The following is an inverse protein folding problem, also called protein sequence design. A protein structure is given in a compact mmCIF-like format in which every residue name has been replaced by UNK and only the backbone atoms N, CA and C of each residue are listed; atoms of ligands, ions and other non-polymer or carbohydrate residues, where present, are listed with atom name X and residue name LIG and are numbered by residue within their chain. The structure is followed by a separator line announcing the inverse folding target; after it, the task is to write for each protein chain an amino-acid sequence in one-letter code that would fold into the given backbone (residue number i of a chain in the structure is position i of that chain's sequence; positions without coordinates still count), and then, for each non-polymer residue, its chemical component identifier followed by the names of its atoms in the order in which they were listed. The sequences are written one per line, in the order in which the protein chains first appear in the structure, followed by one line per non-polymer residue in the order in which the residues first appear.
data_IF_063515463987
#
_entry.id   IF_063515463987
#
_cell.length_a   1.000
_cell.length_b   1.000
_cell.length_c   1.000
_cell.angle_alpha   90.00
_cell.angle_beta   90.00
_cell.angle_gamma   90.00
#
_symmetry.space_group_name_H-M   'P 1'
#
loop_
_entity.id
_entity.type
_entity.pdbx_description
1 polymer ?
#
# COMPACT_ATOMS: atom_id res chain seq x y z
N UNK A 1 -12.68 22.87 -4.36
CA UNK A 1 -13.82 24.28 -3.39
C UNK A 1 -13.57 25.29 -4.44
N UNK A 2 -13.95 25.53 -5.98
CA UNK A 2 -14.37 26.34 -6.97
C UNK A 2 -15.19 27.33 -6.24
N UNK A 3 -15.88 27.22 -5.49
CA UNK A 3 -16.80 27.78 -4.69
C UNK A 3 -16.66 28.62 -3.39
N UNK A 4 -15.73 28.57 -3.27
CA UNK A 4 -15.12 29.37 -2.09
C UNK A 4 -14.23 30.27 -2.41
N UNK A 5 -14.32 31.30 -1.25
CA UNK A 5 -13.75 32.40 -1.64
C UNK A 5 -12.53 32.45 -0.87
N UNK A 6 -11.16 33.20 -1.25
CA UNK A 6 -10.27 33.21 -0.55
C UNK A 6 -9.94 33.18 1.03
N UNK A 7 -10.97 34.53 1.70
CA UNK A 7 -11.05 34.60 2.86
C UNK A 7 -11.44 32.94 3.54
N UNK A 8 -12.69 32.30 3.27
CA UNK A 8 -13.00 31.25 3.73
C UNK A 8 -11.89 30.21 3.43
N UNK A 9 -10.62 30.40 2.19
CA UNK A 9 -9.75 29.13 2.16
C UNK A 9 -8.66 29.02 3.04
N UNK A 10 -8.53 30.53 3.20
CA UNK A 10 -7.48 30.96 4.08
C UNK A 10 -7.04 30.20 5.95
N UNK A 11 -7.71 30.20 6.00
CA UNK A 11 -7.50 29.72 7.87
C UNK A 11 -7.17 28.23 7.73
N UNK A 12 -7.95 27.31 6.82
CA UNK A 12 -7.60 26.04 6.97
C UNK A 12 -6.30 25.91 5.89
N UNK A 13 -5.66 26.21 4.75
CA UNK A 13 -4.74 26.25 4.38
C UNK A 13 -3.62 26.69 5.13
N UNK A 14 -3.80 27.62 5.69
CA UNK A 14 -2.65 27.84 6.97
C UNK A 14 -2.33 26.13 7.89
N UNK A 15 -3.51 25.87 8.45
CA UNK A 15 -3.43 24.79 9.37
C UNK A 15 -3.34 23.72 8.26
N UNK A 16 -3.35 23.26 6.91
CA UNK A 16 -2.64 22.22 6.04
C UNK A 16 -0.99 22.65 6.18
N UNK A 17 -0.63 24.01 6.36
CA UNK A 17 0.73 24.48 5.95
C UNK A 17 1.45 23.85 6.85
N UNK A 18 0.92 24.27 8.21
CA UNK A 18 1.57 23.86 9.78
C UNK A 18 1.54 22.62 9.56
N UNK A 19 0.67 21.82 8.94
CA UNK A 19 0.79 20.11 9.46
C UNK A 19 1.61 19.46 8.59
N UNK A 20 1.64 20.09 7.55
CA UNK A 20 3.09 19.87 6.17
C UNK A 20 4.45 20.19 6.96
N UNK A 21 4.23 20.71 7.16
CA UNK A 21 6.14 21.78 8.18
C UNK A 21 6.45 20.95 9.11
N UNK A 22 4.91 20.63 9.80
CA UNK A 22 5.31 19.08 11.03
C UNK A 22 5.74 18.29 10.75
N UNK A 23 4.99 17.71 9.41
CA UNK A 23 5.33 16.34 9.15
C UNK A 23 6.42 16.22 8.45
N UNK A 24 7.14 17.11 8.40
CA UNK A 24 8.30 17.22 7.30
C UNK A 24 7.88 16.52 5.99
N UNK A 25 7.00 16.38 5.28
CA UNK A 25 7.04 16.01 4.20
C UNK A 25 6.74 16.87 3.02
N UNK A 26 7.83 16.97 1.95
CA UNK A 26 8.16 17.73 1.21
C UNK A 26 7.63 17.41 -0.22
N UNK A 27 8.16 15.95 -0.73
CA UNK A 27 7.70 15.48 -1.57
C UNK A 27 6.96 14.10 -1.77
N UNK A 28 6.65 12.99 -2.42
CA UNK A 28 5.83 12.14 -2.07
C UNK A 28 5.91 11.85 -4.48
N UNK A 29 5.89 10.70 -4.37
CA UNK A 29 5.69 9.65 -5.71
C UNK A 29 4.32 9.16 -5.86
N UNK A 30 4.09 9.35 -7.02
CA UNK A 30 2.52 8.59 -7.31
C UNK A 30 2.42 8.02 -8.67
N UNK A 31 2.07 6.87 -9.12
CA UNK A 31 1.76 6.24 -10.54
C UNK A 31 1.19 7.46 -11.32
N UNK A 32 1.36 7.38 -12.60
CA UNK A 32 0.91 7.63 -13.43
C UNK A 32 -0.01 6.83 -14.35
N UNK A 33 -1.41 6.63 -13.84
CA UNK A 33 -2.01 5.96 -14.40
C UNK A 33 -2.51 6.14 -15.64
N UNK A 34 -2.50 7.60 -16.06
CA UNK A 34 -2.64 7.66 -17.27
C UNK A 34 -1.02 7.40 -18.56
N UNK A 35 -0.46 7.48 -18.10
CA UNK A 35 1.07 6.68 -18.42
C UNK A 35 1.00 5.65 -18.68
N UNK A 36 -0.03 4.89 -18.16
CA UNK A 36 -0.31 3.53 -18.09
C UNK A 36 0.71 2.92 -16.97
N UNK A 37 1.07 3.35 -15.89
CA UNK A 37 1.98 3.04 -14.98
C UNK A 37 1.41 1.86 -14.09
N UNK A 38 1.50 0.57 -13.89
CA UNK A 38 0.94 -0.43 -13.10
C UNK A 38 1.17 -0.48 -11.73
N UNK A 39 1.25 -1.05 -10.74
CA UNK A 39 1.84 -1.43 -9.40
C UNK A 39 2.60 -2.40 -9.65
N UNK A 40 1.97 -3.23 -10.30
CA UNK A 40 2.54 -4.70 -10.76
C UNK A 40 3.90 -4.52 -11.15
N UNK A 41 4.17 -3.32 -12.08
CA UNK A 41 5.41 -3.12 -12.87
C UNK A 41 6.36 -2.47 -11.49
N UNK A 42 5.82 -1.99 -10.62
CA UNK A 42 7.02 -1.48 -9.97
C UNK A 42 7.09 -2.26 -8.75
N UNK A 43 6.59 -3.42 -8.84
CA UNK A 43 6.80 -4.26 -7.55
C UNK A 43 7.64 -5.48 -8.20
N UNK A 44 7.45 -6.13 -9.58
CA UNK A 44 8.07 -6.61 -10.48
C UNK A 44 9.46 -6.20 -10.56
N UNK A 45 10.17 -4.77 -11.08
CA UNK A 45 10.85 -3.96 -11.20
C UNK A 45 11.82 -4.00 -9.69
N UNK A 46 11.41 -3.80 -8.45
CA UNK A 46 12.15 -3.92 -7.25
C UNK A 46 12.63 -5.56 -6.82
N UNK A 47 11.48 -6.76 -7.38
CA UNK A 47 12.35 -8.03 -6.99
C UNK A 47 13.13 -7.68 -8.25
N UNK A 48 13.25 -7.46 -9.47
CA UNK A 48 14.31 -7.65 -10.45
C UNK A 48 15.65 -7.06 -9.68
N UNK A 49 15.94 -5.89 -9.35
CA UNK A 49 16.56 -5.20 -8.45
C UNK A 49 17.19 -5.68 -7.13
N UNK A 50 16.51 -6.39 -6.30
CA UNK A 50 16.74 -7.39 -5.07
C UNK A 50 17.33 -8.44 -5.74
N UNK A 51 17.01 -8.99 -6.73
CA UNK A 51 17.77 -10.68 -7.18
C UNK A 51 19.09 -9.86 -7.76
N UNK A 52 19.35 -9.20 -8.63
CA UNK A 52 20.38 -8.63 -9.47
C UNK A 52 21.54 -8.66 -8.14
N UNK A 53 21.31 -8.03 -6.81
CA UNK A 53 22.34 -7.76 -5.79
C UNK A 53 22.32 -8.80 -5.13
N UNK A 54 21.72 -9.66 -5.13
CA UNK A 54 21.34 -10.99 -4.15
C UNK A 54 22.53 -12.22 -4.50
N UNK A 55 22.32 -12.03 -5.99
CA UNK A 55 23.18 -13.32 -6.70
C UNK A 55 22.54 -14.72 -6.69
N UNK A 56 21.12 -14.56 -6.93
CA UNK A 56 20.54 -16.01 -6.71
C UNK A 56 19.56 -15.35 -8.28
N UNK A 57 18.81 -16.63 -8.10
CA UNK A 57 17.40 -16.20 -9.29
C UNK A 57 16.29 -16.09 -8.75
N UNK A 58 15.44 -15.88 -9.36
CA UNK A 58 14.12 -15.94 -8.92
C UNK A 58 13.16 -17.04 -8.78
N UNK A 59 13.88 -18.17 -9.34
CA UNK A 59 13.52 -20.01 -8.85
C UNK A 59 14.21 -19.90 -7.63
N UNK A 60 15.12 -19.83 -7.30
CA UNK A 60 16.03 -20.25 -6.01
C UNK A 60 14.89 -19.48 -4.93
N UNK A 61 14.23 -18.37 -4.41
CA UNK A 61 13.31 -17.81 -3.80
C UNK A 61 12.24 -19.33 -3.75
N UNK A 62 12.34 -19.84 -2.29
CA UNK A 62 11.10 -21.03 -1.80
C UNK A 62 10.45 -20.56 -1.10
N UNK A 63 10.33 -19.02 -0.70
CA UNK A 63 9.06 -18.36 -0.48
C UNK A 63 9.36 -17.40 -0.77
N UNK A 64 7.68 -16.65 -1.23
CA UNK A 64 7.10 -15.22 -0.96
C UNK A 64 5.98 -14.19 -0.71
N UNK A 65 6.46 -13.70 0.65
CA UNK A 65 6.12 -12.70 1.16
C UNK A 65 5.55 -11.03 0.80
N UNK A 66 4.17 -11.25 0.21
CA UNK A 66 3.95 -10.09 0.50
C UNK A 66 3.25 -9.16 1.69
N UNK A 67 3.52 -8.11 1.89
CA UNK A 67 3.18 -7.14 2.89
C UNK A 67 2.62 -5.97 2.63
N UNK A 68 2.32 -5.58 1.47
CA UNK A 68 1.74 -4.43 0.88
C UNK A 68 0.23 -4.16 1.60
N UNK A 69 -0.68 -2.98 1.79
CA UNK A 69 -1.57 -2.81 2.26
C UNK A 69 -2.76 -2.76 1.27
N UNK A 70 -2.16 -2.37 0.17
CA UNK A 70 -3.10 -2.48 -1.50
C UNK A 70 -2.77 -3.57 -1.88
N UNK A 71 -3.98 -4.17 -1.83
CA UNK A 71 -4.20 -5.27 -2.67
C UNK A 71 -5.45 -5.27 -4.04
N UNK A 72 -4.70 -6.76 -4.94
CA UNK A 72 -5.86 -6.58 -6.24
C UNK A 72 -7.02 -7.35 -6.09
N UNK A 73 -6.79 -8.15 -4.77
CA UNK A 73 -7.53 -9.71 -4.77
C UNK A 73 -7.94 -9.48 -3.03
N UNK A 74 -8.73 -10.04 -2.77
CA UNK A 74 -8.88 -11.04 -1.55
C UNK A 74 -8.18 -12.43 -1.41
N UNK A 75 -8.38 -13.03 -2.15
CA UNK A 75 -8.17 -14.62 -2.75
C UNK A 75 -7.56 -15.06 -4.02
N UNK A 76 -6.28 -15.84 -4.66
CA UNK A 76 -5.17 -16.18 -3.42
C UNK A 76 -4.52 -14.99 -2.61
N UNK A 77 -3.92 -15.05 -2.26
CA UNK A 77 -2.74 -14.30 -1.40
C UNK A 77 -1.86 -13.85 -2.67
N UNK A 78 -1.69 -12.07 -3.04
CA UNK A 78 -1.51 -11.74 -4.01
C UNK A 78 0.28 -11.99 -4.63
N UNK A 79 1.16 -12.41 -3.83
CA UNK A 79 2.20 -12.92 -3.44
C UNK A 79 2.78 -14.00 -4.42
N UNK A 80 1.33 -14.91 -4.79
CA UNK A 80 0.91 -15.69 -5.77
C UNK A 80 1.21 -15.47 -7.63
N UNK A 81 0.74 -14.21 -7.29
CA UNK A 81 0.13 -13.33 -8.87
C UNK A 81 1.91 -13.07 -9.60
N UNK A 82 2.88 -12.81 -8.22
CA UNK A 82 4.09 -11.67 -8.56
C UNK A 82 5.03 -13.38 -8.80
N UNK A 83 4.79 -14.13 -7.65
CA UNK A 83 5.39 -15.72 -8.04
C UNK A 83 5.38 -15.87 -9.38
N UNK A 84 4.11 -16.10 -9.92
CA UNK A 84 3.81 -16.78 -11.41
C UNK A 84 4.26 -15.73 -12.33
N UNK A 85 4.22 -14.55 -12.12
CA UNK A 85 5.14 -13.38 -13.04
C UNK A 85 6.41 -13.53 -13.46
N UNK A 86 6.93 -13.87 -12.15
CA UNK A 86 8.38 -14.25 -12.23
C UNK A 86 8.79 -15.48 -12.23
N UNK A 87 8.04 -16.36 -12.55
CA UNK A 87 8.10 -17.67 -12.87
C UNK A 87 8.71 -18.75 -12.21
N UNK A 88 8.32 -18.33 -10.53
CA UNK A 88 8.66 -18.82 -9.51
C UNK A 88 7.84 -20.16 -9.40
N UNK A 89 8.45 -21.42 -9.74
CA UNK A 89 6.95 -22.74 -9.83
C UNK A 89 6.90 -23.68 -8.18
N UNK A 90 7.78 -23.65 -7.92
CA UNK A 90 8.12 -24.05 -6.28
C UNK A 90 7.83 -23.11 -5.16
N UNK A 91 7.93 -21.94 -5.26
CA UNK A 91 7.69 -20.75 -4.71
C UNK A 91 6.48 -20.99 -3.65
N UNK A 92 6.43 -20.91 -2.08
CA UNK A 92 5.71 -20.82 -1.22
C UNK A 92 5.13 -19.83 -1.47
N UNK A 93 3.86 -19.11 -1.11
CA UNK A 93 3.33 -17.75 -0.80
C UNK A 93 2.61 -17.39 -0.29
N UNK A 94 1.97 -16.67 0.40
CA UNK A 94 1.45 -16.03 1.65
C UNK A 94 1.67 -14.31 1.98
N UNK A 95 0.43 -13.58 1.94
CA UNK A 95 0.54 -12.08 2.72
C UNK A 95 0.38 -11.88 3.95
N UNK A 96 1.02 -11.31 4.77
CA UNK A 96 1.10 -10.52 5.94
C UNK A 96 0.61 -9.22 5.58
N UNK A 97 -0.57 -8.73 6.58
CA UNK A 97 -1.35 -7.47 6.78
C UNK A 97 -1.27 -6.94 8.04
N UNK A 98 -0.33 -6.21 8.26
CA UNK A 98 0.08 -5.49 9.55
C UNK A 98 0.30 -3.79 9.47
N UNK A 99 -0.61 -3.24 9.11
CA UNK A 99 -0.94 -1.88 8.43
C UNK A 99 1.21 -1.70 8.17
N UNK A 100 1.25 -0.48 8.65
CA UNK A 100 3.12 -0.21 8.25
C UNK A 100 4.25 -0.62 9.28
N UNK A 101 3.38 -2.13 10.11
CA UNK A 101 4.57 -2.29 10.72
C UNK A 101 4.19 -4.20 9.86
N UNK A 102 3.86 -4.25 8.52
CA UNK A 102 3.90 -5.27 7.53
C UNK A 102 5.47 -5.87 7.32
N UNK A 103 5.98 -5.00 7.15
CA UNK A 103 7.33 -5.51 6.41
C UNK A 103 8.27 -5.73 7.50
N UNK A 104 8.27 -5.27 8.64
CA UNK A 104 9.01 -5.54 10.28
C UNK A 104 8.59 -7.19 10.46
N UNK A 105 7.09 -7.25 10.95
CA UNK A 105 6.31 -8.68 10.18
C UNK A 105 7.01 -9.77 9.79
N UNK A 106 6.82 -9.29 8.44
CA UNK A 106 7.02 -10.75 7.61
C UNK A 106 8.77 -10.63 7.63
N UNK A 107 9.55 -10.04 8.41
CA UNK A 107 11.16 -9.65 8.01
C UNK A 107 11.14 -11.16 9.46
N UNK A 108 10.27 -10.87 10.58
CA UNK A 108 10.54 -11.27 11.66
C UNK A 108 10.04 -12.99 11.75
N UNK A 109 8.86 -12.81 10.70
CA UNK A 109 8.79 -14.05 10.56
C UNK A 109 9.52 -15.31 9.38
N UNK A 110 10.23 -14.38 8.34
CA UNK A 110 11.48 -15.20 7.41
C UNK A 110 12.54 -15.40 8.78
N UNK A 111 13.13 -14.36 9.42
CA UNK A 111 14.04 -15.43 10.17
C UNK A 111 13.95 -16.44 11.19
N UNK A 112 12.76 -16.47 11.81
CA UNK A 112 12.47 -17.49 12.31
C UNK A 112 12.29 -18.75 11.39
N UNK A 113 12.13 -18.86 9.92
CA UNK A 113 11.47 -19.88 9.39
C UNK A 113 12.94 -20.18 8.75
N UNK A 114 13.58 -18.97 8.29
CA UNK A 114 15.43 -19.61 7.95
C UNK A 114 16.27 -19.88 9.31
N UNK A 115 15.87 -19.67 10.62
CA UNK A 115 16.83 -20.55 11.21
C UNK A 115 16.07 -21.46 11.47
N UNK A 116 14.67 -22.22 11.38
CA UNK A 116 14.05 -23.22 11.78
C UNK A 116 14.25 -24.34 10.50
N UNK A 117 15.06 -23.50 9.46
CA UNK A 117 15.60 -24.37 7.96
C UNK A 117 14.12 -25.33 7.23
N UNK A 118 13.04 -24.08 7.52
CA UNK A 118 12.08 -24.70 6.51
C UNK A 118 12.09 -24.25 5.23
N UNK A 119 12.79 -23.05 4.98
CA UNK A 119 12.93 -22.08 4.10
C UNK A 119 14.39 -21.83 3.59
N UNK A 120 15.04 -21.83 2.30
CA UNK A 120 16.58 -21.10 1.82
C UNK A 120 16.51 -19.88 1.11
N UNK A 121 15.48 -19.20 0.94
CA UNK A 121 15.84 -18.27 0.24
C UNK A 121 14.51 -17.56 0.57
N UNK A 122 14.32 -16.33 0.98
CA UNK A 122 12.75 -15.77 1.29
C UNK A 122 13.03 -14.75 0.76
N UNK A 123 11.71 -13.98 -0.14
CA UNK A 123 11.78 -12.57 -0.90
C UNK A 123 10.21 -11.90 0.05
N UNK A 124 10.59 -10.95 0.53
CA UNK A 124 9.64 -10.43 0.85
C UNK A 124 9.58 -9.08 -0.09
N UNK A 125 8.43 -8.49 -0.25
CA UNK A 125 7.46 -7.66 -1.43
C UNK A 125 6.98 -6.67 -0.52
N UNK A 126 6.52 -5.55 -0.99
CA UNK A 126 5.50 -4.74 -0.58
C UNK A 126 5.57 -4.03 -1.79
N UNK A 127 3.77 -3.08 -1.91
CA UNK A 127 3.65 -2.76 -2.69
C UNK A 127 2.51 -1.65 -2.47
N UNK A 128 2.66 -0.04 -2.23
CA UNK A 128 1.74 0.57 -1.52
C UNK A 128 1.50 2.10 -2.58
N UNK A 129 -0.13 0.95 -2.93
CA UNK A 129 -0.91 1.74 -4.23
C UNK A 129 -2.19 2.19 -3.54
N UNK A 130 -2.32 3.91 -3.69
CA UNK A 130 -3.41 4.50 -3.35
C UNK A 130 -4.30 5.27 -4.56
N UNK A 131 -3.25 5.95 -5.25
CA UNK A 131 -4.21 6.56 -5.87
C UNK A 131 -5.14 5.54 -7.49
N UNK A 132 -6.44 6.23 -6.96
CA UNK A 132 -7.22 5.31 -7.61
C UNK A 132 -8.32 4.25 -6.79
N UNK A 133 -7.92 4.33 -5.43
CA UNK A 133 -8.20 4.00 -4.60
C UNK A 133 -9.27 4.68 -3.25
N UNK A 134 -8.65 5.90 -3.41
CA UNK A 134 -8.95 6.98 -2.51
C UNK A 134 -8.47 8.04 -3.20
N UNK A 135 -9.73 8.71 -4.27
CA UNK A 135 -9.24 9.96 -4.58
C UNK A 135 -9.75 11.12 -4.10
N UNK A 136 -10.01 10.80 -3.19
CA UNK A 136 -10.99 12.20 -2.01
C UNK A 136 -9.61 13.54 -1.21
N UNK A 137 -9.33 14.21 -1.96
CA UNK A 137 -8.19 14.97 -2.63
C UNK A 137 -9.13 16.46 -2.16
N UNK A 138 -10.70 16.47 -1.80
CA UNK A 138 -11.06 17.36 -1.79
C UNK A 138 -11.27 17.59 -0.09
N UNK A 139 -10.60 19.09 0.32
CA UNK A 139 -10.37 19.98 1.74
C UNK A 139 -11.79 20.81 1.72
N UNK A 140 -12.90 20.11 1.84
CA UNK A 140 -14.54 20.88 1.80
C UNK A 140 -14.47 22.01 3.09
N UNK A 141 -14.00 21.41 4.17
CA UNK A 141 -14.13 22.73 5.53
C UNK A 141 -12.73 21.73 6.34
N UNK A 142 -12.97 22.05 7.55
CA UNK A 142 -11.92 21.76 8.80
C UNK A 142 -12.31 20.38 9.66
N UNK A 143 -14.09 19.90 9.15
CA UNK A 143 -13.86 18.32 9.59
C UNK A 143 -13.15 17.77 8.76
N UNK A 144 -13.00 18.07 7.33
CA UNK A 144 -12.98 17.00 6.48
C UNK A 144 -11.21 17.15 6.54
N UNK A 145 -10.60 18.27 6.94
CA UNK A 145 -8.79 18.03 7.21
C UNK A 145 -8.92 16.75 8.42
N UNK A 146 -9.73 16.50 9.25
CA UNK A 146 -9.30 15.22 10.20
C UNK A 146 -9.09 13.94 9.36
N UNK A 147 -9.54 14.16 8.31
CA UNK A 147 -9.41 12.63 7.22
C UNK A 147 -9.02 12.24 5.84
N UNK A 148 -9.18 14.07 5.39
CA UNK A 148 -8.02 13.90 4.29
C UNK A 148 -6.53 14.28 4.38
N UNK A 149 -6.40 15.02 5.83
CA UNK A 149 -4.89 15.08 6.06
C UNK A 149 -4.01 14.38 5.66
N UNK A 150 -4.11 12.92 6.26
CA UNK A 150 -3.05 11.66 5.73
C UNK A 150 -3.13 11.63 4.55
N UNK A 151 -3.75 11.71 3.37
CA UNK A 151 -3.89 11.33 2.33
C UNK A 151 -2.60 12.39 1.60
N UNK A 152 -2.56 13.01 2.30
CA UNK A 152 -1.17 14.61 1.45
C UNK A 152 0.01 13.69 1.76
N UNK A 153 0.32 13.15 2.53
CA UNK A 153 1.91 13.44 3.11
C UNK A 153 2.05 10.91 2.51
N UNK A 154 1.30 10.40 2.03
CA UNK A 154 0.79 9.28 1.90
C UNK A 154 1.25 9.19 0.01
N UNK A 155 2.87 8.63 -0.23
CA UNK A 155 3.43 8.17 -1.24
C UNK A 155 3.19 7.01 -2.03
N UNK A 156 3.31 6.66 -3.10
CA UNK A 156 3.59 5.00 -3.90
C UNK A 156 4.67 4.89 -4.08
N UNK A 157 4.86 3.33 -3.62
CA UNK A 157 6.58 2.85 -3.62
C UNK A 157 6.03 1.32 -3.64
N UNK A 158 7.24 0.87 -4.18
CA UNK A 158 7.36 -1.04 -4.08
C UNK A 158 9.12 -0.80 -3.28
N UNK A 159 9.18 -2.26 -2.50
CA UNK A 159 10.31 -2.71 -2.34
C UNK A 159 10.06 -4.09 -2.55
N UNK A 160 11.26 -4.20 -2.43
CA UNK A 160 11.80 -5.83 -2.14
C UNK A 160 13.18 -6.41 -1.02
N UNK A 161 13.00 -7.58 -0.72
CA UNK A 161 14.01 -7.66 0.48
C UNK A 161 14.23 -9.20 -0.03
N UNK A 162 15.33 -9.49 -0.06
CA UNK A 162 15.68 -10.81 0.28
C UNK A 162 16.56 -11.16 1.54
N UNK A 163 15.79 -12.41 2.09
CA UNK A 163 16.81 -12.97 2.51
C UNK A 163 17.07 -14.22 3.09
N UNK A 164 18.49 -14.58 3.46
CA UNK A 164 18.92 -15.61 3.51
C UNK A 164 19.49 -16.25 4.82
N UNK A 165 19.71 -17.37 4.99
CA UNK A 165 20.24 -18.11 6.50
C UNK A 165 21.44 -16.84 6.63
N UNK A 166 21.40 -16.85 7.75
CA UNK A 166 22.64 -15.93 8.54
C UNK A 166 22.58 -16.54 10.20
N UNK A 167 24.12 -16.02 10.61
CA UNK A 167 24.30 -16.35 12.04
C UNK A 167 23.34 -15.47 13.21
N UNK A 168 23.35 -14.16 12.51
CA UNK A 168 23.17 -12.97 12.95
C UNK A 168 21.74 -13.39 13.47
N UNK A 169 21.76 -12.68 14.97
CA UNK A 169 20.52 -12.35 15.92
C UNK A 169 20.10 -11.53 15.88
N UNK A 170 18.98 -11.02 15.24
CA UNK A 170 17.48 -9.74 15.34
C UNK A 170 16.83 -9.95 16.52
N UNK A 171 16.64 -9.00 16.99
CA UNK A 171 15.98 -8.70 18.26
C UNK A 171 14.38 -7.98 17.53
N UNK A 172 12.86 -7.99 17.38
CA UNK A 172 11.89 -7.58 17.57
C UNK A 172 10.91 -7.41 18.84
N UNK A 173 10.86 -5.95 18.71
CA UNK A 173 9.85 -6.06 20.38
C UNK A 173 8.90 -4.78 19.57
N UNK A 174 7.59 -5.41 20.21
CA UNK A 174 6.41 -4.89 19.19
C UNK A 174 5.52 -4.38 20.70
N UNK A 175 4.85 -3.33 20.69
CA UNK A 175 3.98 -2.29 21.78
C UNK A 175 2.57 -2.42 20.85
N UNK A 176 1.47 -3.16 21.41
CA UNK A 176 0.05 -2.71 20.60
C UNK A 176 -0.52 -2.07 21.61
N UNK A 177 -1.67 -1.75 20.97
CA UNK A 177 -2.44 -0.36 21.97
C UNK A 177 -3.62 -0.62 21.10
N UNK A 178 -4.13 -1.96 20.91
CA UNK A 178 -5.44 -2.08 20.78
C UNK A 178 -6.95 -0.89 21.07
N UNK A 179 -6.66 -0.53 22.02
CA UNK A 179 -7.49 0.65 22.58
C UNK A 179 -7.99 1.62 21.76
N UNK A 180 -6.92 2.09 20.57
CA UNK A 180 -6.92 2.85 19.95
C UNK A 180 -6.86 2.35 18.47
N UNK A 181 -7.75 1.40 18.18
CA UNK A 181 -8.03 0.47 16.59
C UNK A 181 -8.36 1.38 16.07
N UNK A 182 -9.42 2.21 16.52
CA UNK A 182 -10.37 2.91 15.72
C UNK A 182 -9.91 4.88 15.54
N UNK A 183 -8.34 5.07 14.97
CA UNK A 183 -8.12 5.73 15.34
C UNK A 183 -7.18 5.67 13.54
N UNK A 184 -6.56 4.52 12.91
CA UNK A 184 -5.97 4.50 11.67
C UNK A 184 -7.16 3.38 10.66
N UNK A 185 -8.00 3.79 10.25
CA UNK A 185 -8.92 2.23 9.18
C UNK A 185 -9.21 2.62 7.78
N UNK A 186 -8.37 1.75 7.70
CA UNK A 186 -9.33 1.86 6.09
C UNK A 186 -10.84 0.65 6.21
N UNK A 187 -11.91 1.78 6.13
CA UNK A 187 -12.47 0.30 6.42
C UNK A 187 -13.27 0.15 4.86
N UNK A 188 -13.72 -1.32 4.54
CA UNK A 188 -13.89 -1.90 3.27
C UNK A 188 -15.87 -1.67 4.03
N UNK A 189 -16.57 -1.74 2.80
CA UNK A 189 -18.15 -2.27 2.47
C UNK A 189 -18.63 -3.19 3.44
N UNK A 190 -19.14 -2.24 4.29
CA UNK A 190 -20.24 -3.83 5.43
C UNK A 190 -19.14 -3.77 6.18
N UNK A 191 -17.76 -3.61 6.88
CA UNK A 191 -17.38 -3.57 8.02
C UNK A 191 -17.75 -3.99 9.37
N UNK A 192 -19.03 -3.20 9.61
CA UNK A 192 -20.16 -3.21 10.61
C UNK A 192 -20.62 -4.74 11.13
N UNK A 193 -20.51 -5.51 10.01
CA UNK A 193 -20.35 -6.60 10.28
C UNK A 193 -19.45 -7.68 10.96
N UNK A 194 -18.21 -7.13 10.67
CA UNK A 194 -16.86 -7.98 11.38
C UNK A 194 -16.41 -7.13 12.57
N UNK A 195 -16.70 -5.78 12.95
CA UNK A 195 -16.06 -5.08 13.95
C UNK A 195 -17.31 -4.11 14.85
N UNK A 196 -17.55 -3.77 16.20
CA UNK A 196 -18.32 -2.54 16.20
C UNK A 196 -18.23 -1.65 15.97
N UNK A 197 -19.08 -0.62 15.45
CA UNK A 197 -18.56 0.67 14.93
C UNK A 197 -18.27 1.62 16.17
N UNK A 198 -17.52 2.28 16.01
CA UNK A 198 -17.44 3.68 16.60
C UNK A 198 -17.79 4.93 16.02
N UNK A 199 -17.62 5.79 17.15
CA UNK A 199 -17.64 7.08 16.34
C UNK A 199 -16.63 7.56 15.37
N UNK A 200 -15.49 7.30 15.11
CA UNK A 200 -13.85 7.32 14.44
C UNK A 200 -14.08 6.45 12.98
N UNK A 201 -14.43 5.39 13.24
CA UNK A 201 -14.09 4.60 12.28
C UNK A 201 -14.99 4.77 10.92
N UNK A 202 -15.07 4.86 9.80
CA UNK A 202 -15.67 5.43 8.73
C UNK A 202 -15.54 6.97 8.09
N UNK A 203 -15.10 7.33 9.47
CA UNK A 203 -14.85 9.10 8.50
C UNK A 203 -14.63 9.17 7.38
N UNK A 204 -13.26 8.20 6.11
CA UNK A 204 -12.60 8.01 5.57
C UNK A 204 -13.80 7.49 4.71
N UNK A 205 -13.97 7.27 3.24
CA UNK A 205 -14.97 6.53 2.72
C UNK A 205 -14.35 5.49 2.69
N UNK A 206 -15.60 4.31 2.95
CA UNK A 206 -15.29 2.87 2.29
C UNK A 206 -14.68 2.35 0.75
N UNK A 207 -13.97 1.38 1.29
CA UNK A 207 -13.24 0.73 0.11
C UNK A 207 -14.14 -0.02 -0.47
N UNK A 208 -14.44 -0.16 -1.68
CA UNK A 208 -15.09 -1.04 -2.57
C UNK A 208 -14.41 -1.99 -3.38
N UNK A 209 -14.12 -3.06 -2.79
CA UNK A 209 -12.77 -3.76 -3.34
C UNK A 209 -13.59 -4.64 -4.75
N UNK A 210 -14.96 -4.50 -5.38
CA UNK A 210 -15.94 -4.62 -6.38
C UNK A 210 -15.47 -4.03 -7.42
N UNK A 211 -15.09 -2.63 -7.28
CA UNK A 211 -14.58 -1.32 -8.21
C UNK A 211 -13.97 -1.63 -8.86
N UNK A 212 -12.45 -2.50 -8.97
CA UNK A 212 -11.40 -2.90 -9.11
C UNK A 212 -11.85 -3.56 -10.68
N UNK A 213 -13.11 -3.65 -10.83
CA UNK A 213 -13.67 -4.31 -11.95
C UNK A 213 -15.02 -3.35 -12.70
N UNK A 214 -14.46 -2.32 -12.79
CA UNK A 214 -14.92 -1.79 -13.85
C UNK A 214 -13.94 -1.38 -14.64
N UNK A 215 -14.39 -2.02 -15.82
CA UNK A 215 -13.39 -2.56 -17.33
C UNK A 215 -13.73 -0.51 -17.85
N UNK A 216 -13.10 0.53 -17.60
CA UNK A 216 -13.39 1.59 -18.55
C UNK A 216 -13.97 1.46 -19.90
N UNK A 217 -15.06 1.21 -20.65
CA UNK A 217 -15.50 1.72 -21.73
C UNK A 217 -15.67 2.75 -22.42
N UNK A 218 -14.71 3.69 -21.91
CA UNK A 218 -14.57 4.71 -22.36
C UNK A 218 -14.61 4.69 -23.58
N UNK A 219 -15.84 5.11 -24.60
CA UNK A 219 -16.29 5.28 -26.00
C UNK A 219 -15.78 6.50 -26.52
N UNK A 220 -14.30 6.32 -26.96
CA UNK A 220 -13.66 7.95 -27.50
C UNK A 220 -14.85 8.04 -28.59
N UNK A 221 -15.06 9.69 -28.04
CA UNK A 221 -15.76 10.49 -29.45
C UNK A 221 -14.58 10.94 -29.61
N UNK A 222 -14.52 11.13 -31.01
CA UNK A 222 -13.41 11.93 -31.79
C UNK A 222 -13.51 13.35 -31.68
N UNK A 223 -12.33 14.25 -31.52
CA UNK A 223 -12.54 15.47 -31.87
C UNK A 223 -11.22 15.62 -32.43
N UNK A 224 -11.55 15.45 -33.64
CA UNK A 224 -10.52 16.40 -34.44
C UNK A 224 -11.07 16.23 -36.36
N UNK A 225 -11.86 17.56 -36.21
CA UNK A 225 -12.28 18.22 -37.31
C UNK A 225 -12.20 19.44 -37.02
N UNK A 226 -11.49 20.58 -37.88
CA UNK A 226 -11.88 21.78 -37.62
C UNK A 226 -10.72 22.52 -36.76
N UNK A 227 -9.57 22.63 -36.72
CA UNK A 227 -8.94 23.74 -37.34
C UNK A 227 -7.52 23.85 -37.09
#
# INVERSE_FOLDING_TARGET
NPEQSAFQKTPYLKLVQKLLTKTGAQTRYWRDIEAGERGEDLILGAMDEAIERSNISHSDIDLLIYCGVGKGFLEPANAYFYARSRGMKTANCFDITDACMSWTRAVQMADLMLKAGSFKAIAIINGEFHVGLHDNWEIRDFRSLEYTFPMYTIGEAATATILLPSDDEWQFDYNSRPEFADLCTIPLNGYENFVTPTKRVGKTESIDLSLTVKICFARAKNAWANL
#
